data_IF_064114826685
#
_entry.id   IF_064114826685
#
_cell.length_a   1.000
_cell.length_b   1.000
_cell.length_c   1.000
_cell.angle_alpha   90.00
_cell.angle_beta   90.00
_cell.angle_gamma   90.00
#
_symmetry.space_group_name_H-M   'P 1'
#
loop_
_entity.id
_entity.type
_entity.pdbx_description
1 polymer ?
#
# COMPACT_ATOMS: atom_id res chain seq x y z
N UNK A 1 -35.30 9.81 3.69
CA UNK A 1 -33.99 10.51 2.83
C UNK A 1 -32.83 9.52 2.68
N UNK A 2 -32.83 8.58 3.07
CA UNK A 2 -31.51 7.63 2.30
C UNK A 2 -31.63 7.65 0.80
N UNK A 3 -30.71 8.02 -0.04
CA UNK A 3 -30.65 7.86 -1.32
C UNK A 3 -29.83 6.54 -1.58
N UNK A 4 -29.54 5.58 -0.69
CA UNK A 4 -28.10 4.16 -0.80
C UNK A 4 -28.90 3.60 1.03
N UNK A 5 -28.14 2.43 0.58
CA UNK A 5 -28.09 1.42 1.90
C UNK A 5 -26.85 0.72 2.08
N UNK A 6 -26.05 0.63 2.89
CA UNK A 6 -24.72 -0.57 2.79
C UNK A 6 -25.65 -1.82 3.83
N UNK A 7 -25.02 -2.83 3.44
CA UNK A 7 -25.35 -4.13 4.24
C UNK A 7 -23.64 -4.03 4.95
N UNK A 8 -23.06 -4.16 6.12
CA UNK A 8 -22.42 -4.72 6.36
C UNK A 8 -22.52 -6.47 7.45
N UNK A 9 -22.03 -7.24 6.95
CA UNK A 9 -22.04 -8.77 7.58
C UNK A 9 -23.20 -9.12 7.91
N UNK A 10 -24.17 -8.68 6.99
CA UNK A 10 -25.66 -9.20 6.84
C UNK A 10 -26.23 -10.58 6.36
N UNK A 11 -26.76 -11.42 6.81
CA UNK A 11 -26.62 -13.00 6.44
C UNK A 11 -27.45 -12.57 5.13
N UNK A 12 -26.65 -13.12 4.32
CA UNK A 12 -27.03 -13.26 2.65
C UNK A 12 -28.00 -13.17 2.27
N UNK A 13 -29.11 -14.16 2.80
CA UNK A 13 -30.87 -14.66 2.44
C UNK A 13 -31.26 -13.29 2.85
N UNK A 14 -30.91 -12.46 3.73
CA UNK A 14 -31.53 -11.63 4.51
C UNK A 14 -31.56 -10.25 3.87
N UNK A 15 -29.86 -9.87 3.37
CA UNK A 15 -29.61 -8.81 2.76
C UNK A 15 -30.34 -8.84 1.47
N UNK A 16 -30.71 -9.99 0.38
CA UNK A 16 -31.04 -10.32 -0.80
C UNK A 16 -32.40 -9.47 -0.30
N UNK A 17 -33.71 -10.05 0.48
CA UNK A 17 -34.86 -10.33 0.46
C UNK A 17 -35.16 -8.48 0.68
N UNK A 18 -33.98 -7.64 1.53
CA UNK A 18 -34.55 -6.42 2.12
C UNK A 18 -33.82 -5.61 0.67
N UNK A 19 -33.21 -5.93 0.21
CA UNK A 19 -32.70 -5.22 -1.25
C UNK A 19 -33.75 -5.36 -2.48
N UNK A 20 -34.41 -6.56 -2.64
CA UNK A 20 -35.29 -6.31 -3.41
C UNK A 20 -36.60 -5.88 -3.40
N UNK A 21 -37.02 -5.36 -1.80
CA UNK A 21 -37.69 -4.84 -1.46
C UNK A 21 -37.53 -3.15 -1.66
N UNK A 22 -36.32 -2.68 -1.54
CA UNK A 22 -36.00 -1.08 -1.55
C UNK A 22 -36.31 -0.79 -2.95
N UNK A 23 -36.73 0.72 -3.56
CA UNK A 23 -36.26 1.54 -4.67
C UNK A 23 -34.55 2.39 -4.80
N UNK A 24 -34.07 2.28 -3.34
CA UNK A 24 -32.68 2.72 -3.41
C UNK A 24 -31.53 1.71 -3.72
N UNK A 25 -30.50 1.90 -4.36
CA UNK A 25 -29.30 1.11 -4.58
C UNK A 25 -28.74 0.59 -3.29
N UNK A 26 -28.26 -0.87 -3.42
CA UNK A 26 -28.24 -1.69 -2.10
C UNK A 26 -26.50 -1.69 -2.21
N UNK A 27 -25.75 -1.73 -1.09
CA UNK A 27 -24.06 -1.99 -1.39
C UNK A 27 -24.18 -3.04 -0.61
N UNK A 28 -23.51 -3.99 -0.65
CA UNK A 28 -23.09 -5.19 0.38
C UNK A 28 -21.68 -5.52 0.81
N UNK A 29 -21.13 -5.27 1.83
CA UNK A 29 -19.79 -5.70 2.41
C UNK A 29 -19.98 -7.05 3.55
N UNK A 30 -19.63 -8.62 2.85
CA UNK A 30 -19.83 -9.46 3.80
C UNK A 30 -21.93 -9.89 3.71
N UNK A 31 -22.36 -9.51 2.81
CA UNK A 31 -23.87 -9.51 2.86
C UNK A 31 -24.12 -10.62 1.68
N UNK A 32 -23.51 -11.43 0.84
CA UNK A 32 -23.70 -11.75 -0.11
C UNK A 32 -23.82 -11.18 -1.31
N UNK A 33 -24.32 -12.03 -2.51
CA UNK A 33 -24.12 -11.24 -3.75
C UNK A 33 -25.45 -10.76 -4.25
N UNK A 34 -26.32 -10.99 -3.86
CA UNK A 34 -28.25 -10.04 -3.73
C UNK A 34 -28.20 -8.48 -3.52
N UNK A 35 -27.10 -8.10 -3.69
CA UNK A 35 -27.37 -6.52 -3.08
C UNK A 35 -27.12 -5.73 -4.55
N UNK A 36 -27.28 -4.40 -4.97
CA UNK A 36 -26.93 -3.94 -6.23
C UNK A 36 -25.38 -4.31 -6.53
N UNK A 37 -24.43 -4.01 -5.41
CA UNK A 37 -23.23 -3.60 -5.66
C UNK A 37 -22.30 -4.34 -4.43
N UNK A 38 -21.43 -4.32 -4.91
CA UNK A 38 -20.13 -4.80 -3.28
C UNK A 38 -19.33 -4.07 -3.45
N UNK A 39 -18.75 -3.81 -2.08
CA UNK A 39 -17.04 -3.12 -1.53
C UNK A 39 -16.62 -4.16 -0.65
N UNK A 40 -15.02 -3.51 -0.88
CA UNK A 40 -14.38 -4.59 0.03
C UNK A 40 -12.96 -2.99 0.24
N UNK A 41 -12.49 -2.84 1.31
CA UNK A 41 -11.28 -2.26 1.58
C UNK A 41 -10.54 -2.74 0.85
N UNK A 42 -9.75 -1.50 0.28
CA UNK A 42 -8.24 -1.83 -0.78
C UNK A 42 -7.29 -2.63 -0.18
N UNK A 43 -7.00 -2.06 1.44
CA UNK A 43 -6.04 -2.77 2.47
C UNK A 43 -6.67 -3.95 3.02
N UNK A 44 -7.49 -4.56 2.60
CA UNK A 44 -8.33 -5.91 2.91
C UNK A 44 -7.80 -6.42 1.72
N UNK A 45 -8.42 -6.19 0.26
CA UNK A 45 -8.38 -6.85 -0.63
C UNK A 45 -6.93 -7.18 -1.38
N UNK A 46 -5.76 -5.89 -1.28
CA UNK A 46 -4.78 -6.22 -1.77
C UNK A 46 -3.57 -7.08 -0.89
N UNK A 47 -4.39 -7.34 1.02
CA UNK A 47 -3.53 -7.84 1.83
C UNK A 47 -2.50 -6.70 2.34
N UNK A 48 -3.02 -5.57 2.37
CA UNK A 48 -1.73 -4.97 3.04
C UNK A 48 -1.64 -5.08 4.54
N UNK A 49 -3.06 -5.03 4.77
CA UNK A 49 -3.76 -5.42 6.45
C UNK A 49 -3.27 -6.97 6.45
N UNK A 50 -2.54 -7.17 7.54
CA UNK A 50 -2.49 -8.29 7.57
C UNK A 50 -2.90 -9.22 9.23
N UNK A 51 -2.87 -7.92 10.13
CA UNK A 51 -3.38 -8.67 11.50
C UNK A 51 -4.55 -9.34 11.95
N UNK A 52 -6.00 -8.71 11.26
CA UNK A 52 -7.11 -9.14 10.87
C UNK A 52 -7.49 -9.36 9.75
N UNK A 53 -8.05 -10.58 9.53
CA UNK A 53 -8.75 -10.93 8.13
C UNK A 53 -10.03 -11.32 8.19
N UNK A 54 -11.39 -10.22 8.28
CA UNK A 54 -12.42 -10.63 8.29
C UNK A 54 -13.48 -11.82 7.48
N UNK A 55 -13.95 -12.73 7.81
CA UNK A 55 -14.54 -13.63 7.20
C UNK A 55 -14.90 -13.58 5.87
N UNK A 56 -15.77 -12.06 5.23
CA UNK A 56 -16.09 -11.83 4.00
C UNK A 56 -14.92 -11.47 3.16
N UNK A 57 -13.73 -11.44 3.50
CA UNK A 57 -12.55 -10.73 2.92
C UNK A 57 -11.91 -12.09 2.43
N UNK A 58 -11.68 -11.56 0.78
CA UNK A 58 -11.17 -12.44 -0.17
C UNK A 58 -10.15 -11.32 -0.70
N UNK A 59 -8.65 -11.88 0.01
CA UNK A 59 -7.57 -11.62 -0.93
C UNK A 59 -7.24 -11.59 -2.18
N UNK A 60 -6.49 -10.84 -3.07
CA UNK A 60 -6.08 -11.20 -4.61
C UNK A 60 -5.33 -10.77 -4.67
N UNK A 61 -4.45 -9.96 -3.88
CA UNK A 61 -3.14 -10.07 -3.87
C UNK A 61 -2.29 -9.84 -2.49
N UNK A 62 -1.11 -9.99 -2.13
CA UNK A 62 -0.71 -9.94 -0.93
C UNK A 62 0.54 -8.87 -1.20
N UNK A 63 0.44 -8.08 -1.00
CA UNK A 63 1.01 -6.60 -0.95
C UNK A 63 2.36 -6.45 -0.26
N UNK A 64 1.66 -6.79 1.16
CA UNK A 64 2.59 -7.00 2.51
C UNK A 64 4.02 -7.88 2.24
N UNK A 65 3.76 -8.68 1.41
CA UNK A 65 4.88 -9.64 1.34
C UNK A 65 5.88 -8.87 0.63
N UNK A 66 5.43 -9.06 -0.58
CA UNK A 66 5.96 -8.02 -1.92
C UNK A 66 7.05 -6.80 -1.33
N UNK A 67 6.05 -5.63 -0.31
CA UNK A 67 6.84 -4.60 0.17
C UNK A 67 8.09 -4.74 1.27
N UNK A 68 8.11 -6.16 2.01
CA UNK A 68 8.64 -6.42 3.09
C UNK A 68 9.93 -7.22 2.53
N UNK A 69 9.54 -7.82 1.27
CA UNK A 69 10.46 -8.22 0.53
C UNK A 69 11.60 -7.31 0.15
N UNK A 70 11.22 -6.90 -0.62
CA UNK A 70 11.76 -5.55 -1.21
C UNK A 70 12.38 -4.85 -0.55
N UNK A 71 11.95 -4.26 0.79
CA UNK A 71 12.87 -3.26 2.16
C UNK A 71 13.65 -4.15 2.67
N UNK A 72 13.64 -5.52 2.97
CA UNK A 72 14.95 -6.47 2.78
C UNK A 72 16.09 -6.34 2.23
N UNK A 73 15.65 -6.56 1.14
CA UNK A 73 16.69 -6.55 -0.38
C UNK A 73 17.48 -4.68 -0.29
N UNK A 74 16.73 -3.74 -0.45
CA UNK A 74 17.37 -2.81 -0.68
C UNK A 74 17.98 -2.62 1.43
N UNK A 75 17.49 -2.83 2.45
CA UNK A 75 18.66 -2.89 3.46
C UNK A 75 20.03 -3.88 3.47
N UNK A 76 19.62 -5.45 3.05
CA UNK A 76 20.82 -6.11 2.68
C UNK A 76 22.15 -5.49 1.32
N UNK A 77 21.30 -4.94 0.34
CA UNK A 77 22.21 -4.00 -0.15
C UNK A 77 23.26 -2.80 0.30
N UNK A 78 22.27 -2.08 0.88
CA UNK A 78 22.87 -0.71 1.91
C UNK A 78 24.00 -1.34 2.50
N UNK A 79 23.83 -2.55 3.52
CA UNK A 79 24.59 -3.45 4.82
C UNK A 79 25.82 -3.65 3.79
N UNK A 80 25.33 -4.28 2.50
CA UNK A 80 26.95 -5.04 1.87
C UNK A 80 27.67 -3.40 0.99
N UNK A 81 27.09 -2.34 0.99
CA UNK A 81 27.84 -1.58 0.30
C UNK A 81 27.73 -1.59 -0.93
N UNK A 82 26.29 -2.48 -1.66
CA UNK A 82 26.06 -2.36 -2.85
C UNK A 82 25.56 -1.58 -3.45
N UNK A 83 24.59 -0.71 -2.41
CA UNK A 83 23.42 0.36 -3.00
C UNK A 83 23.97 1.63 -1.81
N UNK A 84 24.13 2.65 -2.57
CA UNK A 84 24.21 2.91 -4.25
C UNK A 84 25.23 3.00 -4.86
N UNK A 85 24.76 2.33 -6.51
CA UNK A 85 25.96 2.22 -6.87
C UNK A 85 26.48 3.69 -7.71
N UNK A 86 27.08 3.57 -8.93
CA UNK A 86 27.47 4.52 -9.69
C UNK A 86 26.74 5.08 -10.57
N UNK A 87 25.60 3.98 -10.75
CA UNK A 87 24.19 4.66 -11.45
C UNK A 87 22.88 5.39 -10.86
N UNK A 88 23.39 5.36 -9.46
CA UNK A 88 22.05 5.92 -8.54
C UNK A 88 23.20 7.06 -7.38
N UNK A 89 24.22 7.50 -8.49
CA UNK A 89 25.01 8.41 -7.15
C UNK A 89 25.44 9.11 -8.45
N UNK A 90 25.50 10.71 -7.73
CA UNK A 90 25.91 11.76 -8.75
C UNK A 90 27.15 12.62 -8.16
N UNK A 91 27.69 12.41 -9.75
CA UNK A 91 29.30 12.65 -9.60
C UNK A 91 29.41 14.48 -9.50
N UNK A 92 30.35 14.82 -9.84
CA UNK A 92 31.03 16.03 -9.90
C UNK A 92 31.70 16.58 -10.45
N UNK A 93 31.96 17.49 -11.68
CA UNK A 93 33.13 18.25 -12.21
C UNK A 93 34.59 18.09 -11.40
N UNK A 94 35.60 17.20 -12.02
CA UNK A 94 37.13 17.32 -10.98
C UNK A 94 37.51 19.00 -10.82
N UNK A 95 36.85 19.57 -11.57
CA UNK A 95 37.69 21.11 -11.18
C UNK A 95 36.86 21.37 -9.98
N UNK A 96 35.82 21.36 -9.92
CA UNK A 96 34.99 21.82 -8.84
C UNK A 96 35.22 21.02 -7.69
N UNK A 97 35.62 20.04 -7.59
CA UNK A 97 36.13 18.34 -6.89
C UNK A 97 37.34 19.23 -6.13
N UNK A 98 38.36 19.69 -7.10
CA UNK A 98 39.31 20.05 -6.86
C UNK A 98 39.40 21.50 -5.61
N UNK A 99 37.90 22.23 -6.40
CA UNK A 99 38.11 23.64 -5.36
C UNK A 99 37.46 23.39 -4.13
N UNK A 100 36.53 22.55 -4.48
CA UNK A 100 35.82 22.00 -2.98
C UNK A 100 37.34 21.60 -1.42
N UNK A 101 38.25 20.43 -2.08
CA UNK A 101 39.11 20.15 -1.31
C UNK A 101 39.88 21.34 -0.92
N UNK A 102 40.00 22.13 -1.49
CA UNK A 102 41.07 23.35 -1.77
C UNK A 102 40.46 24.34 -0.10
N UNK A 103 38.87 24.36 0.09
CA UNK A 103 38.67 25.08 1.07
C UNK A 103 38.11 24.41 2.07
N UNK A 104 38.37 23.01 2.23
CA UNK A 104 38.20 21.95 3.39
C UNK A 104 39.68 21.88 4.03
N UNK A 105 40.74 22.20 3.57
CA UNK A 105 41.89 22.23 3.93
C UNK A 105 42.05 23.32 4.65
N UNK A 106 41.52 24.77 3.71
CA UNK A 106 42.06 26.07 4.41
C UNK A 106 41.20 25.83 5.78
N UNK A 107 40.50 24.70 6.32
CA UNK A 107 39.71 25.58 7.26
C UNK A 107 39.97 24.65 8.42
N UNK A 108 41.18 23.63 8.24
CA UNK A 108 41.71 22.90 9.04
C UNK A 108 43.22 23.22 9.68
N UNK A 109 43.45 24.41 9.28
CA UNK A 109 44.87 25.34 9.53
C UNK A 109 44.18 26.41 10.02
N UNK A 110 42.56 27.02 9.97
CA UNK A 110 42.26 27.88 10.76
C UNK A 110 41.96 28.13 12.06
#
# INVERSE_FOLDING_TARGET
GCFMLEFEAVPAKIAKVISEQLEIPTIGIGAGVGTDGQILLSYDLLGVFTDFKPKFTKRYANMTEVAVAGLKAYGADVKAGTFPDDDHSYGVDDREYEKFLGLVQKRRHA
#
